data_IF_744472784528
#
_entry.id   IF_744472784528
#
_cell.length_a   1.000
_cell.length_b   1.000
_cell.length_c   1.000
_cell.angle_alpha   90.00
_cell.angle_beta   90.00
_cell.angle_gamma   90.00
#
_symmetry.space_group_name_H-M   'P 1'
#
loop_
_entity.id
_entity.type
_entity.pdbx_description
1 polymer ?
#
# COMPACT_ATOMS: atom_id res chain seq x y z
N UNK A 1 29.80 -8.91 29.28
CA UNK A 1 29.72 -10.11 28.44
C UNK A 1 28.92 -11.32 28.75
N UNK A 2 27.96 -11.23 28.27
CA UNK A 2 27.28 -11.26 26.86
C UNK A 2 25.75 -10.52 27.13
N UNK A 3 25.44 -9.54 26.14
CA UNK A 3 24.26 -8.96 25.74
C UNK A 3 24.13 -9.93 24.69
N UNK A 4 23.56 -11.17 24.66
CA UNK A 4 23.39 -11.99 23.59
C UNK A 4 21.89 -12.81 23.81
N UNK A 5 21.14 -12.83 24.95
CA UNK A 5 20.09 -12.99 25.38
C UNK A 5 18.69 -12.48 24.66
N UNK A 6 18.82 -11.16 24.41
CA UNK A 6 17.80 -10.22 23.50
C UNK A 6 17.64 -10.73 21.91
N UNK A 7 19.00 -11.74 21.38
CA UNK A 7 18.92 -12.11 19.76
C UNK A 7 18.23 -13.40 19.57
N UNK A 8 17.97 -14.04 20.37
CA UNK A 8 17.52 -15.59 20.09
C UNK A 8 15.77 -16.19 20.21
N UNK A 9 15.31 -14.21 20.39
CA UNK A 9 13.74 -14.20 20.54
C UNK A 9 13.31 -13.94 18.88
N UNK A 10 14.38 -13.94 17.82
CA UNK A 10 14.48 -13.89 16.22
C UNK A 10 13.83 -15.02 15.80
N UNK A 11 13.04 -14.54 14.57
CA UNK A 11 12.56 -15.59 13.76
C UNK A 11 11.38 -16.55 14.22
N UNK A 12 11.63 -17.69 15.16
CA UNK A 12 11.08 -18.69 15.07
C UNK A 12 9.59 -18.29 15.72
N UNK A 13 9.26 -17.21 16.17
CA UNK A 13 7.88 -17.06 16.88
C UNK A 13 7.27 -16.17 16.05
N UNK A 14 8.51 -15.41 15.16
CA UNK A 14 7.98 -14.58 13.91
C UNK A 14 6.87 -15.17 13.09
N UNK A 15 7.79 -16.72 12.42
CA UNK A 15 6.97 -17.19 11.48
C UNK A 15 5.86 -18.37 12.21
N UNK A 16 6.14 -18.30 13.75
CA UNK A 16 4.73 -19.01 13.90
C UNK A 16 3.61 -17.66 14.17
N UNK A 17 3.75 -16.48 13.89
CA UNK A 17 2.77 -15.64 13.28
C UNK A 17 2.89 -15.33 12.14
N UNK A 18 3.29 -15.82 11.02
CA UNK A 18 3.42 -15.72 9.79
C UNK A 18 2.32 -17.07 9.21
N UNK A 19 2.21 -18.51 9.80
CA UNK A 19 1.12 -19.62 9.64
C UNK A 19 -0.12 -19.61 9.92
N UNK A 20 -0.47 -19.71 11.25
CA UNK A 20 -1.96 -19.18 11.46
C UNK A 20 -2.69 -17.92 10.08
N UNK A 21 -3.99 -18.69 10.27
CA UNK A 21 -5.17 -17.94 9.45
C UNK A 21 -5.50 -16.40 9.29
N UNK A 22 -4.62 -15.65 10.37
CA UNK A 22 -5.40 -14.66 10.18
C UNK A 22 -4.65 -13.98 9.52
N UNK A 23 -2.86 -14.23 9.51
CA UNK A 23 -1.80 -13.04 8.84
C UNK A 23 -1.55 -13.77 7.72
N UNK A 24 -1.76 -14.81 7.16
CA UNK A 24 -1.70 -15.71 6.27
C UNK A 24 -2.33 -15.12 4.85
N UNK A 25 -2.86 -14.69 4.67
CA UNK A 25 -3.10 -14.27 3.36
C UNK A 25 -4.57 -14.19 2.67
N UNK A 26 -5.40 -12.76 3.28
CA UNK A 26 -6.56 -12.83 3.05
C UNK A 26 -5.80 -11.97 1.84
N UNK A 27 -5.37 -12.80 0.38
CA UNK A 27 -5.65 -11.69 -0.83
C UNK A 27 -4.83 -12.45 -2.24
N UNK A 28 -5.15 -13.60 -2.66
CA UNK A 28 -4.26 -13.50 -4.19
C UNK A 28 -5.55 -13.64 -5.03
N UNK A 29 -6.72 -13.52 -5.18
CA UNK A 29 -7.72 -13.64 -5.82
C UNK A 29 -8.74 -12.43 -5.91
N UNK A 30 -9.23 -11.57 -4.84
CA UNK A 30 -9.76 -10.50 -4.93
C UNK A 30 -9.52 -9.55 -5.34
N UNK A 31 -8.33 -8.86 -5.12
CA UNK A 31 -7.69 -7.23 -5.70
C UNK A 31 -6.79 -8.01 -7.19
N UNK A 32 -6.15 -8.71 -7.37
CA UNK A 32 -6.23 -8.83 -8.48
C UNK A 32 -6.61 -8.33 -9.86
N UNK A 33 -7.55 -9.27 -9.59
CA UNK A 33 -8.97 -8.59 -10.60
C UNK A 33 -8.83 -7.20 -11.02
N UNK A 34 -9.18 -6.33 -9.54
CA UNK A 34 -9.52 -4.92 -9.49
C UNK A 34 -8.19 -4.06 -10.01
N UNK A 35 -6.94 -4.10 -10.38
CA UNK A 35 -5.80 -3.93 -10.35
C UNK A 35 -5.37 -4.13 -12.21
N UNK A 36 -6.50 -4.87 -13.06
CA UNK A 36 -6.07 -5.16 -14.65
C UNK A 36 -6.43 -3.81 -15.48
N UNK A 37 -7.17 -2.69 -14.63
CA UNK A 37 -7.70 -1.65 -15.22
C UNK A 37 -7.12 -0.17 -14.82
N UNK A 38 -6.28 -0.29 -13.77
CA UNK A 38 -5.54 0.90 -13.48
C UNK A 38 -4.33 1.12 -14.11
N UNK A 39 -4.19 2.16 -14.83
CA UNK A 39 -3.48 2.56 -15.69
C UNK A 39 -2.45 3.87 -15.14
N UNK A 40 -1.67 3.35 -14.54
CA UNK A 40 -0.67 4.69 -14.45
C UNK A 40 -0.10 5.75 -14.75
N UNK A 41 -0.05 7.16 -14.85
CA UNK A 41 0.28 8.11 -15.54
C UNK A 41 1.83 7.59 -15.87
N UNK A 42 1.51 8.16 -17.34
CA UNK A 42 3.38 8.05 -17.72
C UNK A 42 4.00 9.38 -17.90
N UNK A 43 3.25 10.18 -17.20
CA UNK A 43 4.45 11.66 -17.43
C UNK A 43 4.07 11.86 -15.15
N UNK A 44 5.04 12.53 -15.18
CA UNK A 44 5.25 13.02 -13.93
C UNK A 44 6.07 14.45 -13.70
N UNK A 45 5.42 15.44 -13.74
CA UNK A 45 5.63 16.93 -13.70
C UNK A 45 7.28 17.10 -12.34
N UNK A 46 7.26 16.45 -11.43
CA UNK A 46 8.03 16.04 -10.04
C UNK A 46 7.60 17.98 -9.33
N UNK A 47 6.65 18.64 -10.16
CA UNK A 47 6.74 19.60 -9.44
C UNK A 47 5.59 20.16 -8.14
N UNK A 48 4.63 18.78 -7.86
CA UNK A 48 3.64 18.88 -6.79
C UNK A 48 2.42 19.86 -7.03
N UNK A 49 2.21 19.94 -8.25
CA UNK A 49 1.15 21.00 -8.44
C UNK A 49 -0.12 20.47 -8.05
N UNK A 50 -1.43 21.51 -8.15
CA UNK A 50 -2.72 21.33 -7.55
C UNK A 50 -3.50 20.31 -8.80
N UNK A 51 -2.90 19.84 -9.66
CA UNK A 51 -3.12 19.47 -10.94
C UNK A 51 -2.29 17.99 -11.38
N UNK A 52 -1.41 17.54 -10.04
CA UNK A 52 -0.86 16.64 -10.34
C UNK A 52 -1.87 15.46 -10.93
N UNK A 53 -1.33 14.64 -12.25
CA UNK A 53 -1.92 13.53 -13.04
C UNK A 53 -1.60 12.37 -12.17
N UNK A 54 -1.12 12.39 -10.91
CA UNK A 54 -1.23 11.28 -10.27
C UNK A 54 -1.96 11.33 -8.87
N UNK A 55 -3.50 12.22 -8.91
CA UNK A 55 -3.92 12.60 -7.87
C UNK A 55 -5.20 11.60 -8.51
N UNK A 56 -5.92 12.16 -10.11
CA UNK A 56 -6.47 11.08 -10.63
C UNK A 56 -6.46 9.94 -10.38
N UNK A 57 -4.82 9.09 -10.06
CA UNK A 57 -4.76 7.90 -10.28
C UNK A 57 -5.21 7.32 -8.70
N UNK A 58 -4.95 8.32 -7.89
CA UNK A 58 -5.19 7.88 -6.25
C UNK A 58 -6.32 8.21 -6.37
N UNK A 59 -7.24 9.07 -6.74
CA UNK A 59 -8.95 8.94 -6.92
C UNK A 59 -9.36 7.39 -7.32
N UNK A 60 -8.93 6.71 -8.76
CA UNK A 60 -9.22 5.80 -8.52
C UNK A 60 -8.98 4.51 -8.09
N UNK A 61 -7.44 4.43 -7.35
CA UNK A 61 -7.39 3.78 -6.61
C UNK A 61 -8.31 3.89 -4.85
N UNK A 62 -8.47 5.08 -4.83
CA UNK A 62 -9.81 5.27 -3.37
C UNK A 62 -11.14 4.76 -4.07
N UNK A 63 -11.28 4.96 -4.83
CA UNK A 63 -12.49 3.84 -5.28
C UNK A 63 -12.71 2.91 -5.74
N UNK A 64 -11.63 2.03 -6.18
CA UNK A 64 -11.57 0.89 -6.67
C UNK A 64 -11.82 0.22 -5.11
N UNK A 65 -10.91 0.67 -4.13
CA UNK A 65 -10.63 -0.09 -2.58
C UNK A 65 -11.20 0.66 -1.66
N UNK A 66 -12.53 0.64 -1.35
CA UNK A 66 -13.50 1.32 -0.26
C UNK A 66 -13.28 1.23 0.88
N UNK A 67 -12.16 0.84 1.50
CA UNK A 67 -12.26 0.02 2.71
C UNK A 67 -10.63 -0.69 2.96
N UNK A 68 -9.95 -0.22 2.06
CA UNK A 68 -8.61 -0.69 2.30
C UNK A 68 -7.96 -0.29 3.38
N UNK A 69 -6.78 -1.62 3.97
CA UNK A 69 -5.88 -0.98 5.33
C UNK A 69 -5.02 -0.39 4.21
N UNK A 70 -3.90 0.78 5.14
CA UNK A 70 -2.81 0.89 4.38
C UNK A 70 -1.68 0.28 3.93
N UNK A 71 -1.63 -1.48 4.40
CA UNK A 71 -1.09 -2.04 4.06
C UNK A 71 -1.55 -2.48 2.12
N UNK A 72 -2.94 -2.85 2.34
CA UNK A 72 -3.09 -3.12 0.80
C UNK A 72 -3.29 -2.05 -0.38
N UNK A 73 -3.44 -0.23 0.12
CA UNK A 73 -2.85 0.22 -0.50
C UNK A 73 -1.19 0.58 -1.02
N UNK A 74 -0.45 0.30 -0.19
CA UNK A 74 1.17 0.49 -0.37
C UNK A 74 1.91 -0.90 -1.39
N UNK A 75 0.86 -1.97 -1.33
CA UNK A 75 0.97 -3.58 -1.96
C UNK A 75 0.53 -2.77 -3.48
N UNK A 76 -0.35 -2.71 -3.64
CA UNK A 76 -0.92 -1.85 -4.91
C UNK A 76 0.11 -0.70 -5.35
N UNK A 77 0.15 0.42 -4.64
CA UNK A 77 1.11 1.10 -5.12
C UNK A 77 2.77 0.61 -5.40
N UNK A 78 3.18 -0.26 -4.62
CA UNK A 78 4.42 -0.92 -5.36
C UNK A 78 4.59 -1.24 -6.74
N UNK A 79 3.19 -1.42 -7.00
CA UNK A 79 3.03 -2.18 -8.25
C UNK A 79 3.45 -1.32 -9.56
N UNK A 80 3.15 0.13 -9.25
CA UNK A 80 3.17 1.05 -10.28
C UNK A 80 4.46 2.21 -10.17
N UNK A 81 4.91 2.25 -8.68
CA UNK A 81 5.80 3.15 -8.19
C UNK A 81 6.76 2.76 -7.55
N UNK A 82 8.07 2.88 -8.09
CA UNK A 82 9.36 2.19 -7.30
C UNK A 82 10.23 3.38 -6.18
N UNK A 83 8.99 4.46 -6.10
CA UNK A 83 10.15 5.54 -5.06
C UNK A 83 9.51 5.31 -4.05
N UNK A 84 9.84 5.55 -2.81
CA UNK A 84 9.22 5.57 -1.40
C UNK A 84 8.48 6.46 -1.37
N UNK A 85 9.42 7.52 -0.91
CA UNK A 85 8.95 9.06 -0.62
C UNK A 85 7.36 9.72 -1.47
N UNK A 86 7.50 9.05 -3.26
CA UNK A 86 6.76 9.40 -3.43
C UNK A 86 4.81 8.20 -3.32
N UNK A 87 5.51 6.71 -2.91
CA UNK A 87 4.08 6.28 -2.68
C UNK A 87 4.02 6.93 -1.23
N UNK A 88 4.78 7.16 -0.15
CA UNK A 88 3.66 7.77 0.84
C UNK A 88 3.28 8.64 0.74
N UNK A 89 3.62 9.87 -0.34
CA UNK A 89 2.90 11.15 -0.57
C UNK A 89 1.36 10.32 -1.08
N UNK A 90 0.98 9.65 -2.05
CA UNK A 90 -0.08 9.07 -2.83
C UNK A 90 -0.95 7.90 -1.38
N UNK A 91 -0.07 7.39 -0.60
CA UNK A 91 -0.92 6.69 0.43
C UNK A 91 -1.90 8.31 1.15
N UNK A 92 -0.98 9.29 1.88
CA UNK A 92 -1.41 10.33 2.08
C UNK A 92 -2.44 10.32 1.17
N UNK A 93 -2.71 10.97 0.54
CA UNK A 93 -3.92 11.61 -0.42
C UNK A 93 -5.10 10.65 -0.63
N UNK A 94 -4.54 9.45 -0.62
CA UNK A 94 -5.40 8.17 -1.02
C UNK A 94 -6.10 8.18 0.59
N UNK A 95 -5.92 8.21 1.74
CA UNK A 95 -6.15 8.50 3.11
C UNK A 95 -7.52 9.26 3.09
N UNK A 96 -6.78 10.88 2.56
CA UNK A 96 -7.50 11.69 3.00
C UNK A 96 -8.79 12.09 2.36
N UNK A 97 -8.51 11.28 1.09
CA UNK A 97 -9.75 11.23 0.29
C UNK A 97 -10.93 10.20 0.39
N UNK A 98 -10.37 9.07 1.73
CA UNK A 98 -11.24 7.87 1.59
C UNK A 98 -12.03 8.55 3.18
N UNK A 99 -11.67 9.57 3.61
CA UNK A 99 -12.05 10.08 5.26
C UNK A 99 -13.44 10.91 4.79
N UNK A 100 -13.60 11.60 3.72
CA UNK A 100 -14.58 12.34 3.29
C UNK A 100 -16.21 11.87 2.50
N UNK A 101 -16.46 10.37 2.48
CA UNK A 101 -17.32 10.24 1.90
C UNK A 101 -18.41 9.97 2.62
N UNK A 102 -19.06 10.86 3.29
CA UNK A 102 -20.73 10.49 4.02
C UNK A 102 -21.51 11.21 3.43
#
# INVERSE_FOLDING_TARGET
MINDFLRVVSRQSYQILKNSICYRWQSSSSYDSRDNDLIPPTTCCMSNCANCVWFTFAEEIAQRYPNATMEVIDDVLKKYIDDKSFREFLEFEIKMRSIGKN
#
